data_IF_262549410091
#
_entry.id   IF_262549410091
#
_cell.length_a   1.000
_cell.length_b   1.000
_cell.length_c   1.000
_cell.angle_alpha   90.00
_cell.angle_beta   90.00
_cell.angle_gamma   90.00
#
_symmetry.space_group_name_H-M   'P 1'
#
loop_
_entity.id
_entity.type
_entity.pdbx_description
1 polymer ?
#
# COMPACT_ATOMS: atom_id res chain seq x y z
N UNK A 1 3.01 3.62 25.08
CA UNK A 1 2.64 3.29 24.05
C UNK A 1 3.50 4.45 22.76
N UNK A 2 4.39 3.67 22.11
CA UNK A 2 5.02 4.83 21.46
C UNK A 2 4.36 5.25 20.16
N UNK A 3 3.76 6.58 19.91
CA UNK A 3 2.83 6.79 19.18
C UNK A 3 3.40 6.71 18.22
N UNK A 4 4.26 7.28 17.50
CA UNK A 4 5.16 6.83 16.51
C UNK A 4 5.21 5.28 15.67
N UNK A 5 5.30 4.03 16.58
CA UNK A 5 5.28 2.99 16.33
C UNK A 5 3.82 2.77 15.97
N UNK A 6 2.66 2.82 16.21
CA UNK A 6 1.52 2.67 16.71
C UNK A 6 1.15 3.21 15.12
N UNK A 7 1.77 4.80 14.46
CA UNK A 7 0.99 5.33 13.53
C UNK A 7 1.46 4.65 12.44
N UNK A 8 2.85 4.02 12.58
CA UNK A 8 3.85 2.92 11.61
C UNK A 8 2.79 1.77 11.35
N UNK A 9 2.50 1.26 12.61
CA UNK A 9 1.93 -0.36 12.36
C UNK A 9 0.41 -0.12 11.69
N UNK A 10 -0.43 1.04 12.06
CA UNK A 10 -1.74 1.67 11.29
C UNK A 10 -1.68 1.71 9.75
N UNK A 11 -0.33 2.25 9.09
CA UNK A 11 0.27 2.20 7.91
C UNK A 11 0.06 0.95 7.33
N UNK A 12 0.99 0.02 7.94
CA UNK A 12 1.14 -1.65 7.55
C UNK A 12 -0.46 -2.34 7.36
N UNK A 13 -1.50 -1.96 8.46
CA UNK A 13 -2.80 -2.44 8.39
C UNK A 13 -3.66 -2.05 7.47
N UNK A 14 -3.66 -0.95 6.79
CA UNK A 14 -4.14 -0.47 5.73
C UNK A 14 -3.58 -0.93 4.51
N UNK A 15 -2.26 -0.82 4.19
CA UNK A 15 -1.78 -1.50 3.07
C UNK A 15 -2.26 -3.16 2.84
N UNK A 16 -2.20 -4.07 4.10
CA UNK A 16 -2.63 -5.20 4.28
C UNK A 16 -3.92 -4.93 3.78
N UNK A 17 -5.02 -4.28 4.27
CA UNK A 17 -6.79 -4.46 3.76
C UNK A 17 -6.61 -4.04 2.42
N UNK A 18 -5.70 -3.24 1.88
CA UNK A 18 -6.26 -2.89 0.37
C UNK A 18 -5.80 -4.35 -0.89
N UNK A 19 -4.29 -4.72 0.05
CA UNK A 19 -4.01 -5.99 -0.61
C UNK A 19 -4.91 -7.30 -0.54
N UNK A 20 -5.67 -7.36 0.93
CA UNK A 20 -6.91 -8.23 0.44
C UNK A 20 -7.81 -8.31 -0.33
N UNK A 21 -8.30 -6.54 -0.16
CA UNK A 21 -9.29 -6.33 -1.29
C UNK A 21 -9.17 -6.59 -2.89
N UNK A 22 -7.37 -6.40 -3.16
CA UNK A 22 -6.93 -6.48 -4.78
C UNK A 22 -7.32 -8.23 -4.53
N UNK A 23 -6.80 -8.92 -3.53
CA UNK A 23 -6.70 -10.16 -3.67
C UNK A 23 -8.33 -11.01 -3.77
N UNK A 24 -9.21 -10.27 -3.37
CA UNK A 24 -10.84 -11.07 -3.54
C UNK A 24 -10.95 -10.43 -4.97
N UNK A 25 -10.68 -9.63 -5.38
CA UNK A 25 -11.08 -8.67 -6.99
C UNK A 25 -10.09 -9.75 -7.95
N UNK A 26 -9.42 -10.23 -7.66
CA UNK A 26 -8.28 -10.78 -8.69
C UNK A 26 -9.13 -12.12 -8.80
N UNK A 27 -9.54 -13.13 -7.79
CA UNK A 27 -10.34 -14.57 -7.31
C UNK A 27 -11.61 -14.38 -8.36
N UNK A 28 -12.12 -13.23 -8.00
CA UNK A 28 -13.45 -12.94 -8.98
C UNK A 28 -13.49 -12.73 -10.29
N UNK A 29 -12.88 -11.35 -10.63
CA UNK A 29 -12.10 -11.90 -11.61
C UNK A 29 -11.92 -12.45 -12.83
N UNK A 30 -11.29 -13.52 -12.30
CA UNK A 30 -10.48 -15.51 -12.52
C UNK A 30 -11.61 -16.03 -12.97
N UNK A 31 -12.84 -16.04 -11.81
CA UNK A 31 -14.19 -16.74 -11.87
C UNK A 31 -14.98 -16.09 -12.74
N UNK A 32 -15.09 -15.07 -13.08
CA UNK A 32 -15.98 -14.48 -14.04
C UNK A 32 -15.49 -14.50 -15.91
N UNK A 33 -14.63 -14.87 -15.25
CA UNK A 33 -13.43 -14.84 -17.01
C UNK A 33 -13.99 -16.10 -17.36
N UNK A 34 -13.86 -17.37 -16.19
CA UNK A 34 -13.90 -18.73 -16.50
C UNK A 34 -15.34 -19.15 -16.62
N UNK A 35 -16.33 -18.46 -16.40
CA UNK A 35 -17.34 -18.31 -16.33
C UNK A 35 -18.27 -18.25 -17.90
N UNK A 36 -17.09 -17.41 -18.81
CA UNK A 36 -17.55 -16.24 -20.10
C UNK A 36 -17.70 -15.03 -19.91
N UNK A 37 -18.29 -14.43 -18.18
CA UNK A 37 -18.76 -13.23 -18.26
C UNK A 37 -17.68 -12.10 -18.48
N UNK A 38 -16.94 -11.77 -19.67
CA UNK A 38 -16.57 -10.53 -19.99
C UNK A 38 -16.29 -9.54 -19.26
N UNK A 39 -17.33 -8.67 -19.99
CA UNK A 39 -17.56 -7.52 -18.87
C UNK A 39 -17.06 -7.31 -17.20
N UNK A 40 -17.87 -8.29 -17.03
CA UNK A 40 -17.72 -8.37 -15.33
C UNK A 40 -16.88 -8.85 -14.96
N UNK A 41 -15.66 -9.57 -15.55
CA UNK A 41 -14.03 -9.78 -15.31
C UNK A 41 -13.46 -8.91 -15.37
N UNK A 42 -13.74 -7.80 -16.44
CA UNK A 42 -13.07 -6.66 -16.50
C UNK A 42 -13.20 -5.62 -15.71
N UNK A 43 -14.69 -5.50 -15.00
CA UNK A 43 -14.78 -4.50 -13.99
C UNK A 43 -13.89 -5.22 -13.05
N UNK A 44 -13.93 -6.07 -12.61
CA UNK A 44 -12.62 -6.67 -11.42
C UNK A 44 -11.43 -6.45 -11.69
N UNK A 45 -11.08 -6.80 -13.03
CA UNK A 45 -9.53 -6.43 -12.87
C UNK A 45 -9.02 -5.02 -12.71
N UNK A 46 -10.18 -3.91 -13.03
CA UNK A 46 -9.59 -2.85 -12.83
C UNK A 46 -9.97 -2.21 -11.46
N UNK A 47 -10.89 -3.17 -10.49
CA UNK A 47 -10.90 -2.83 -8.84
C UNK A 47 -9.76 -3.61 -8.43
N UNK A 48 -9.38 -4.37 -8.94
CA UNK A 48 -7.90 -5.03 -8.61
C UNK A 48 -6.69 -3.89 -8.75
N UNK A 49 -6.38 -3.07 -9.84
CA UNK A 49 -5.82 -1.92 -10.33
C UNK A 49 -5.76 -1.05 -9.57
N UNK A 50 -7.00 -1.08 -8.82
CA UNK A 50 -7.58 0.62 -7.92
C UNK A 50 -6.75 -0.05 -6.75
N UNK A 51 -7.34 -1.10 -5.91
CA UNK A 51 -6.27 -1.43 -5.00
C UNK A 51 -4.92 -1.96 -4.55
N UNK A 52 -4.43 -1.90 -5.80
CA UNK A 52 -2.85 -2.28 -5.95
C UNK A 52 -1.85 -0.47 -5.88
N UNK A 53 -3.23 0.20 -6.29
CA UNK A 53 -2.16 1.52 -6.71
C UNK A 53 -2.45 2.34 -5.31
N UNK A 54 -3.45 2.26 -4.50
CA UNK A 54 -3.68 2.61 -3.58
C UNK A 54 -2.62 1.71 -2.28
N UNK A 55 -2.54 0.38 -2.24
CA UNK A 55 -1.49 0.23 -1.30
C UNK A 55 -0.10 0.22 -2.19
N UNK A 56 0.42 0.85 -2.92
CA UNK A 56 1.62 1.53 -3.48
C UNK A 56 1.64 2.83 -2.74
N UNK A 57 0.77 3.63 -3.39
CA UNK A 57 0.59 4.73 -2.31
C UNK A 57 0.97 4.90 -0.93
N UNK A 58 0.53 3.80 -0.35
CA UNK A 58 0.42 4.20 1.18
C UNK A 58 2.10 3.55 1.47
N UNK A 59 2.04 2.08 0.73
CA UNK A 59 4.14 2.16 0.71
C UNK A 59 5.12 3.12 0.57
N UNK A 60 4.56 3.86 -0.34
CA UNK A 60 5.27 5.40 -0.68
C UNK A 60 5.20 6.08 0.51
N UNK A 61 4.29 6.38 1.20
CA UNK A 61 3.99 7.45 2.05
C UNK A 61 4.72 6.83 3.23
N UNK A 62 4.64 5.41 3.64
CA UNK A 62 5.48 4.76 4.70
C UNK A 62 6.96 5.52 4.56
N UNK A 63 7.54 4.60 3.56
CA UNK A 63 9.17 5.00 3.00
C UNK A 63 9.77 6.37 3.45
N UNK A 64 8.36 7.47 2.98
CA UNK A 64 9.37 9.21 2.93
C UNK A 64 8.84 9.11 4.10
N UNK A 65 7.86 8.89 5.29
CA UNK A 65 7.99 9.21 6.99
C UNK A 65 9.53 8.42 7.55
N UNK A 66 9.50 7.12 7.17
CA UNK A 66 11.41 6.95 7.33
C UNK A 66 12.26 7.37 6.35
N UNK A 67 12.43 7.94 5.70
CA UNK A 67 13.59 8.71 5.22
C UNK A 67 13.46 10.22 5.66
N UNK A 68 12.56 10.66 6.19
CA UNK A 68 12.58 11.72 7.11
C UNK A 68 13.17 11.71 8.56
N UNK A 69 12.96 10.59 8.83
CA UNK A 69 13.67 9.99 10.41
C UNK A 69 15.08 9.56 10.44
N UNK A 70 15.42 8.98 9.39
CA UNK A 70 16.74 8.39 9.17
C UNK A 70 17.76 9.44 8.57
N UNK A 71 17.58 10.92 8.39
CA UNK A 71 18.47 11.40 8.12
C UNK A 71 19.39 11.91 9.71
N UNK A 72 20.43 11.70 9.23
CA UNK A 72 21.70 11.98 10.75
C UNK A 72 21.39 13.03 11.03
N UNK A 73 21.28 13.98 12.08
CA UNK A 73 21.47 14.94 12.35
C UNK A 73 22.70 15.73 12.19
N UNK A 74 23.24 16.67 11.11
CA UNK A 74 24.98 16.77 11.12
C UNK A 74 25.06 17.44 12.57
N UNK A 75 26.49 16.17 12.88
CA UNK A 75 27.16 16.70 14.34
C UNK A 75 27.80 17.59 13.57
N UNK A 76 27.68 18.92 14.41
CA UNK A 76 28.29 20.08 14.30
C UNK A 76 29.57 20.38 13.76
N UNK A 77 29.84 19.91 12.36
CA UNK A 77 31.21 21.00 12.16
C UNK A 77 31.68 22.24 12.17
N UNK A 78 32.23 22.16 13.62
CA UNK A 78 32.73 23.31 14.04
C UNK A 78 33.93 23.66 13.43
N UNK A 79 33.63 24.53 12.07
CA UNK A 79 35.21 24.83 11.06
C UNK A 79 35.87 26.32 12.40
N UNK A 80 37.20 26.28 12.55
CA UNK A 80 38.18 26.80 12.98
C UNK A 80 38.89 26.43 12.89
#
# INVERSE_FOLDING_TARGET
>A
MNQDLETQAAHFDAIATELEQALSHARIAARHLRDGEVPRGCAHAFALEGHLLQARQSLDAAARLHARKARPTPMGGQLV
#
